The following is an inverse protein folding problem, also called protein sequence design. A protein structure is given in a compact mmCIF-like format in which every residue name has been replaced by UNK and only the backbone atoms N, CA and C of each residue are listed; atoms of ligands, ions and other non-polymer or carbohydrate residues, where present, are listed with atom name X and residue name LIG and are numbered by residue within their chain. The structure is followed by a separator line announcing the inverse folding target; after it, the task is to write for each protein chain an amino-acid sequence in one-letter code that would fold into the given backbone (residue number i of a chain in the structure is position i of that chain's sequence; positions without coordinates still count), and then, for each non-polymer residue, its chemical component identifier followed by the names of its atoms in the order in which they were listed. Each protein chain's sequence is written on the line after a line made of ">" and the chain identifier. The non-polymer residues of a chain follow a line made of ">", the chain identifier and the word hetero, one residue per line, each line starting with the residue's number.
data_IF_296679437531
#
_entry.id   IF_296679437531
#
_cell.length_a   1.000
_cell.length_b   1.000
_cell.length_c   1.000
_cell.angle_alpha   90.00
_cell.angle_beta   90.00
_cell.angle_gamma   90.00
#
_symmetry.space_group_name_H-M   'P 1'
#
loop_
_entity.id
_entity.type
_entity.pdbx_description
1 polymer ?
#
# COMPACT_ATOMS: atom_id res chain seq x y z
N UNK A 1 49.08 42.30 35.87
CA UNK A 1 50.17 41.97 37.39
C UNK A 1 50.41 40.62 36.73
N UNK A 2 51.27 40.30 35.37
CA UNK A 2 52.20 39.62 35.81
C UNK A 2 51.82 38.20 36.51
N UNK A 3 52.27 37.50 35.06
CA UNK A 3 53.17 36.18 35.11
C UNK A 3 52.88 34.85 35.57
N UNK A 4 53.23 33.97 34.78
CA UNK A 4 54.45 33.38 34.27
C UNK A 4 54.21 32.19 33.57
N UNK A 5 55.15 31.91 32.99
CA UNK A 5 55.18 30.72 31.06
C UNK A 5 56.03 29.75 32.12
N UNK A 6 55.91 28.25 32.01
CA UNK A 6 56.96 27.43 32.02
C UNK A 6 56.75 26.58 30.58
N UNK A 7 57.70 26.17 29.92
CA UNK A 7 58.25 25.54 28.88
C UNK A 7 58.87 24.00 30.07
N UNK A 8 58.57 22.99 29.53
CA UNK A 8 59.65 21.81 29.98
C UNK A 8 59.97 21.13 28.98
N UNK A 9 60.64 20.87 28.16
CA UNK A 9 61.32 20.29 27.17
C UNK A 9 61.88 18.94 27.72
N UNK A 10 61.74 17.34 27.45
CA UNK A 10 62.99 16.82 27.23
C UNK A 10 62.02 15.17 27.02
N UNK A 11 62.20 14.18 26.26
CA UNK A 11 63.40 14.03 25.97
C UNK A 11 63.29 12.63 25.23
N UNK A 12 63.42 12.66 24.13
CA UNK A 12 63.09 11.06 22.74
C UNK A 12 64.19 10.05 23.24
N UNK A 13 63.53 8.85 23.42
CA UNK A 13 63.63 7.56 23.60
C UNK A 13 63.52 6.85 22.82
N UNK A 14 63.96 6.88 21.55
CA UNK A 14 64.19 5.73 20.77
C UNK A 14 64.21 3.85 21.46
N UNK A 15 63.29 3.19 21.11
CA UNK A 15 63.54 2.03 21.44
C UNK A 15 63.03 1.46 20.17
N UNK A 16 64.06 0.26 19.31
CA UNK A 16 63.82 -0.54 18.43
C UNK A 16 62.71 -2.16 18.62
N UNK A 17 61.44 -1.95 17.58
CA UNK A 17 61.46 -3.48 16.69
C UNK A 17 60.54 -3.96 17.45
N UNK A 18 59.58 -4.23 16.74
CA UNK A 18 58.44 -5.51 17.03
C UNK A 18 57.73 -5.45 15.54
N UNK A 19 58.36 -6.33 15.33
CA UNK A 19 56.88 -6.84 13.74
C UNK A 19 55.95 -6.81 14.47
N UNK A 20 55.10 -6.36 13.70
CA UNK A 20 53.56 -5.61 13.51
C UNK A 20 53.16 -7.11 12.95
N UNK A 21 52.65 -8.38 13.45
CA UNK A 21 51.89 -9.32 12.96
C UNK A 21 50.40 -8.39 12.15
N UNK A 22 51.05 -8.67 11.09
CA UNK A 22 49.54 -8.57 10.13
C UNK A 22 48.79 -9.30 9.84
N UNK A 23 47.25 -8.75 10.84
CA UNK A 23 46.13 -9.46 10.90
C UNK A 23 45.69 -9.28 9.69
N UNK A 24 45.69 -10.52 8.70
CA UNK A 24 45.33 -10.76 7.62
C UNK A 24 43.88 -10.51 7.93
N UNK A 25 43.08 -9.65 7.75
CA UNK A 25 41.54 -9.28 7.21
C UNK A 25 41.03 -9.81 6.61
N UNK A 26 40.27 -11.02 7.47
CA UNK A 26 39.32 -12.38 7.00
C UNK A 26 38.59 -11.05 5.88
N UNK A 27 38.76 -11.60 4.78
CA UNK A 27 37.72 -10.89 3.78
C UNK A 27 36.64 -11.75 3.90
N UNK A 28 35.61 -11.63 4.89
CA UNK A 28 34.23 -11.69 5.30
C UNK A 28 33.67 -11.83 3.61
N UNK A 29 33.59 -13.55 3.23
CA UNK A 29 32.46 -13.34 2.11
C UNK A 29 31.47 -12.47 1.91
N UNK A 30 31.73 -11.35 1.11
CA UNK A 30 30.53 -10.71 1.00
C UNK A 30 28.93 -11.49 0.70
N UNK A 31 27.74 -11.74 1.29
CA UNK A 31 27.14 -12.29 1.59
C UNK A 31 26.72 -12.14 -0.24
N UNK A 32 26.06 -13.23 -1.18
CA UNK A 32 25.62 -12.85 -2.02
C UNK A 32 24.67 -12.08 -2.50
N UNK A 33 24.96 -10.55 -2.74
CA UNK A 33 24.10 -9.51 -3.06
C UNK A 33 22.80 -10.10 -3.76
N UNK A 34 21.87 -9.80 -3.57
CA UNK A 34 20.47 -10.20 -4.67
C UNK A 34 20.51 -9.24 -5.43
N UNK A 35 20.46 -9.69 -6.34
CA UNK A 35 20.28 -8.27 -7.67
C UNK A 35 18.84 -9.08 -8.83
N UNK A 36 18.33 -8.46 -9.48
CA UNK A 36 17.13 -8.77 -10.08
C UNK A 36 17.46 -8.31 -11.42
N UNK A 37 16.75 -9.23 -12.53
CA UNK A 37 16.74 -8.90 -13.92
C UNK A 37 15.43 -8.87 -14.66
N UNK A 38 14.93 -7.71 -14.77
CA UNK A 38 13.39 -7.36 -15.22
C UNK A 38 12.88 -8.47 -16.53
N UNK A 39 12.06 -9.11 -16.33
CA UNK A 39 11.29 -10.10 -17.15
C UNK A 39 10.25 -9.34 -17.91
N UNK A 40 9.50 -8.79 -17.30
CA UNK A 40 8.40 -7.85 -18.00
C UNK A 40 8.10 -6.52 -16.97
N UNK A 41 7.95 -5.19 -17.43
CA UNK A 41 7.53 -4.06 -16.94
C UNK A 41 6.34 -3.30 -17.30
N UNK A 42 5.35 -3.32 -17.04
CA UNK A 42 4.21 -2.47 -17.81
C UNK A 42 4.47 -1.41 -17.22
N UNK A 43 4.47 -0.40 -17.70
CA UNK A 43 4.16 1.65 -17.56
C UNK A 43 3.42 1.51 -16.47
N UNK A 44 3.96 2.66 -15.47
CA UNK A 44 3.45 3.17 -13.89
C UNK A 44 3.73 4.55 -14.37
N UNK A 45 3.03 5.43 -13.50
CA UNK A 45 3.47 6.60 -13.31
C UNK A 45 4.20 6.59 -12.07
N UNK A 46 4.71 8.02 -11.58
CA UNK A 46 5.97 8.15 -10.81
C UNK A 46 5.19 7.58 -9.23
N UNK A 47 6.26 7.58 -8.41
CA UNK A 47 6.41 7.38 -7.02
C UNK A 47 5.41 8.27 -6.39
N UNK A 48 4.96 8.29 -5.43
CA UNK A 48 3.96 9.00 -4.53
C UNK A 48 4.59 8.91 -3.34
N UNK A 49 4.31 9.80 -1.87
CA UNK A 49 4.20 9.73 -0.70
C UNK A 49 3.05 10.14 -0.16
N UNK A 50 2.63 8.73 0.38
CA UNK A 50 1.12 9.04 1.78
C UNK A 50 1.87 9.43 3.29
N UNK A 51 3.30 9.41 3.36
CA UNK A 51 3.30 10.16 4.14
C UNK A 51 3.16 9.65 5.80
N UNK A 52 2.42 10.57 6.62
CA UNK A 52 1.88 10.40 8.01
C UNK A 52 0.19 9.85 7.40
N UNK A 53 -0.01 9.20 6.67
CA UNK A 53 -1.39 8.90 6.79
C UNK A 53 -1.77 7.37 6.05
N UNK A 54 -2.91 6.78 7.12
CA UNK A 54 -3.10 5.16 6.33
C UNK A 54 -3.96 5.51 4.86
N UNK A 55 -3.51 6.34 4.15
CA UNK A 55 -4.64 6.35 2.90
C UNK A 55 -3.32 5.54 1.94
N UNK A 56 -3.13 4.55 2.50
CA UNK A 56 -2.28 3.53 1.39
C UNK A 56 -3.25 2.78 0.45
N UNK A 57 -4.50 2.76 0.28
CA UNK A 57 -5.43 2.27 -0.10
C UNK A 57 -5.89 3.13 -1.33
N UNK A 58 -5.85 4.39 -1.00
CA UNK A 58 -6.12 5.57 -1.94
C UNK A 58 -4.77 5.63 -2.89
N UNK A 59 -3.65 5.70 -2.71
CA UNK A 59 -2.51 6.02 -3.13
C UNK A 59 -2.59 5.15 -4.28
N UNK A 60 -3.21 3.20 -3.99
CA UNK A 60 -2.47 2.56 -4.59
C UNK A 60 -3.57 2.35 -5.44
N UNK A 61 -4.95 2.35 -5.37
CA UNK A 61 -6.10 2.43 -5.99
C UNK A 61 -5.85 3.62 -7.32
N UNK A 62 -5.65 4.59 -6.83
CA UNK A 62 -5.43 5.67 -8.12
C UNK A 62 -4.08 5.43 -9.08
N UNK A 63 -2.86 4.86 -8.44
CA UNK A 63 -1.80 4.59 -9.24
C UNK A 63 -1.90 3.32 -9.49
N UNK A 64 -2.63 2.44 -9.58
CA UNK A 64 -3.48 1.22 -11.16
C UNK A 64 -4.22 1.88 -11.83
N UNK A 65 -5.13 2.87 -11.20
CA UNK A 65 -6.04 3.20 -12.49
C UNK A 65 -4.95 4.48 -13.58
N UNK A 66 -4.40 5.29 -12.83
CA UNK A 66 -3.43 5.77 -13.53
C UNK A 66 -2.56 4.76 -14.58
N UNK A 67 -1.88 3.63 -14.01
CA UNK A 67 -1.17 2.56 -14.75
C UNK A 67 -2.10 2.20 -16.00
N UNK A 68 -3.73 2.03 -15.76
CA UNK A 68 -4.67 1.75 -16.74
C UNK A 68 -4.90 2.64 -17.77
N UNK A 69 -4.96 4.36 -17.28
CA UNK A 69 -4.94 5.46 -17.89
C UNK A 69 -3.62 5.06 -18.92
N UNK A 70 -2.42 4.85 -18.92
CA UNK A 70 -1.16 5.08 -19.83
C UNK A 70 -1.75 3.60 -20.72
N UNK A 71 -1.74 2.26 -19.78
CA UNK A 71 -1.85 1.14 -20.51
C UNK A 71 -3.19 1.21 -21.94
N UNK A 72 -4.26 2.19 -21.65
CA UNK A 72 -5.22 2.86 -22.58
C UNK A 72 -4.89 3.57 -23.72
N UNK A 73 -3.59 4.59 -23.41
CA UNK A 73 -3.02 5.08 -24.46
C UNK A 73 -3.59 6.64 -24.16
N UNK A 74 -4.10 6.42 -22.65
CA UNK A 74 -4.48 7.98 -22.30
C UNK A 74 -3.66 9.09 -21.91
N UNK A 75 -2.56 8.46 -21.86
CA UNK A 75 -1.14 9.30 -21.42
C UNK A 75 -1.46 9.54 -20.20
N UNK A 76 -0.47 10.30 -19.47
CA UNK A 76 -0.35 10.42 -17.47
C UNK A 76 -0.78 11.43 -17.44
N UNK A 77 -1.68 10.95 -16.42
CA UNK A 77 -2.47 11.18 -15.61
C UNK A 77 -2.21 11.45 -14.09
N UNK A 78 -2.70 12.33 -13.47
CA UNK A 78 -2.20 12.49 -11.48
C UNK A 78 -3.68 12.87 -11.06
N UNK A 79 -4.22 11.73 -10.41
CA UNK A 79 -5.62 11.03 -9.97
C UNK A 79 -5.52 12.10 -8.53
N UNK A 80 -6.17 12.59 -8.20
CA UNK A 80 -6.56 13.48 -6.63
C UNK A 80 -7.10 11.94 -5.53
N UNK A 81 -5.64 12.35 -4.77
CA UNK A 81 -6.29 11.79 -3.36
C UNK A 81 -6.71 11.87 -2.45
N UNK A 82 -7.16 13.44 -2.17
CA UNK A 82 -7.95 14.44 -1.41
C UNK A 82 -9.03 14.23 -1.63
N UNK A 83 -9.55 14.34 -3.07
CA UNK A 83 -10.95 13.87 -3.35
C UNK A 83 -11.35 12.75 -3.26
N UNK A 84 -10.74 11.69 -3.21
CA UNK A 84 -11.25 10.31 -3.28
C UNK A 84 -11.53 9.75 -1.52
N UNK A 85 -10.37 10.22 -0.50
CA UNK A 85 -10.06 10.47 1.00
C UNK A 85 -11.60 10.89 1.72
N UNK A 86 -12.02 12.63 0.95
CA UNK A 86 -12.62 13.02 1.73
C UNK A 86 -13.79 12.05 1.32
N UNK A 87 -14.52 12.28 0.10
CA UNK A 87 -15.99 11.40 0.16
C UNK A 87 -15.77 10.09 0.61
N UNK A 88 -14.83 8.86 1.04
CA UNK A 88 -14.75 8.13 1.54
C UNK A 88 -15.51 8.03 2.64
N UNK A 89 -14.65 9.11 3.18
CA UNK A 89 -14.69 9.18 5.16
C UNK A 89 -15.95 9.99 5.38
N UNK A 90 -16.45 10.67 4.59
CA UNK A 90 -17.61 10.89 4.41
C UNK A 90 -18.86 9.74 5.03
N UNK A 91 -18.61 9.09 3.84
CA UNK A 91 -19.37 7.54 3.41
C UNK A 91 -19.14 6.76 5.00
N UNK A 92 -17.83 6.48 5.24
CA UNK A 92 -17.42 6.13 6.68
C UNK A 92 -18.59 6.30 7.62
N UNK A 93 -18.27 7.72 7.74
CA UNK A 93 -18.28 8.05 9.28
C UNK A 93 -20.65 8.35 9.39
N UNK A 94 -21.31 8.10 8.18
CA UNK A 94 -22.40 7.74 7.66
C UNK A 94 -22.39 6.19 7.92
N UNK A 95 -21.61 5.13 7.84
CA UNK A 95 -21.85 4.08 8.10
C UNK A 95 -21.95 3.65 8.91
N UNK A 96 -20.61 4.07 9.98
CA UNK A 96 -20.41 4.05 11.12
C UNK A 96 -21.52 4.68 12.78
N UNK A 97 -21.73 6.01 12.10
CA UNK A 97 -23.32 6.33 12.74
C UNK A 97 -24.15 5.65 12.44
N UNK A 98 -24.68 5.26 11.46
CA UNK A 98 -25.53 3.97 11.42
C UNK A 98 -25.97 2.67 11.79
N UNK A 99 -24.47 2.28 12.17
CA UNK A 99 -23.88 1.33 12.82
C UNK A 99 -23.85 1.32 14.64
N UNK A 100 -24.01 2.24 14.81
CA UNK A 100 -23.91 2.84 16.52
C UNK A 100 -22.41 2.43 16.35
N UNK A 101 -21.31 2.36 15.42
CA UNK A 101 -20.04 2.39 16.21
C UNK A 101 -19.04 0.89 16.02
N UNK A 102 -20.31 -0.09 15.33
CA UNK A 102 -19.58 -1.01 14.94
C UNK A 102 -19.13 -1.56 14.04
N UNK A 103 -19.12 -0.43 12.91
CA UNK A 103 -17.96 -0.24 12.24
C UNK A 103 -17.19 0.80 11.96
N UNK A 104 -16.31 0.38 12.44
CA UNK A 104 -14.78 1.34 12.91
C UNK A 104 -14.94 2.96 12.15
N UNK A 105 -14.72 4.10 11.92
CA UNK A 105 -14.29 4.80 11.63
C UNK A 105 -12.66 4.55 12.07
N UNK A 106 -12.03 4.82 11.11
CA UNK A 106 -10.53 4.99 10.73
C UNK A 106 -10.07 5.54 9.35
N UNK A 107 -8.63 5.73 9.48
CA UNK A 107 -7.84 6.33 8.15
C UNK A 107 -7.75 4.77 6.90
N UNK A 108 -8.17 3.66 7.21
CA UNK A 108 -7.50 2.69 6.44
C UNK A 108 -9.00 2.57 5.14
N UNK A 109 -8.88 1.78 4.23
CA UNK A 109 -9.73 1.59 3.41
C UNK A 109 -9.41 0.77 2.29
N UNK A 110 -10.41 0.35 1.23
CA UNK A 110 -10.34 -0.82 0.75
C UNK A 110 -10.33 -0.35 -0.97
N UNK A 111 -9.97 -1.04 -2.01
CA UNK A 111 -10.02 -0.56 -3.18
C UNK A 111 -11.42 -0.47 -4.18
N UNK A 112 -11.96 -0.91 -3.49
CA UNK A 112 -13.38 -0.49 -3.89
C UNK A 112 -13.87 0.51 -3.12
N UNK A 113 -13.55 1.11 -2.60
CA UNK A 113 -14.13 2.54 -2.06
C UNK A 113 -13.55 3.39 -3.03
N UNK A 114 -12.38 3.59 -3.51
CA UNK A 114 -11.68 4.33 -5.02
C UNK A 114 -13.17 3.81 -5.91
N UNK A 115 -13.36 2.09 -6.48
CA UNK A 115 -14.06 2.16 -7.56
C UNK A 115 -15.44 2.45 -7.11
N UNK A 116 -16.00 2.52 -5.70
CA UNK A 116 -17.43 3.35 -5.76
C UNK A 116 -17.32 4.84 -5.44
N UNK A 117 -16.30 5.26 -5.30
CA UNK A 117 -15.92 7.06 -5.16
C UNK A 117 -16.04 7.27 -6.93
N UNK A 118 -15.01 6.73 -7.92
CA UNK A 118 -15.05 7.30 -8.80
C UNK A 118 -16.27 6.96 -9.56
N UNK A 119 -16.84 5.71 -9.18
CA UNK A 119 -18.23 5.47 -9.80
C UNK A 119 -19.62 6.56 -9.32
N UNK A 120 -19.50 6.58 -8.27
CA UNK A 120 -20.88 8.02 -7.39
C UNK A 120 -20.56 8.78 -7.21
N UNK A 121 -19.02 9.63 -7.13
CA UNK A 121 -19.13 11.07 -7.25
C UNK A 121 -18.41 11.42 -7.89
N UNK A 122 -17.20 10.57 -8.97
CA UNK A 122 -16.53 11.08 -9.98
C UNK A 122 -14.94 10.98 -9.75
N UNK A 123 -13.94 11.67 -10.09
CA UNK A 123 -12.84 12.02 -9.53
C UNK A 123 -12.17 13.37 -10.97
N UNK A 124 -10.96 14.39 -9.97
CA UNK A 124 -10.54 15.23 -10.53
C UNK A 124 -9.07 15.06 -10.29
N UNK A 125 -8.57 15.56 -11.48
CA UNK A 125 -6.97 15.86 -11.56
C UNK A 125 -6.49 16.26 -10.06
N UNK A 126 -5.53 16.04 -9.65
CA UNK A 126 -5.05 16.79 -8.71
C UNK A 126 -4.45 18.55 -8.46
N UNK A 127 -4.77 18.64 -9.57
CA UNK A 127 -4.00 20.12 -9.79
C UNK A 127 -5.64 21.21 -9.72
N UNK A 128 -6.49 20.13 -9.64
CA UNK A 128 -8.02 20.74 -8.88
C UNK A 128 -7.76 20.96 -7.77
N UNK A 129 -7.06 20.29 -6.92
CA UNK A 129 -7.26 20.63 -5.28
C UNK A 129 -5.95 20.69 -4.79
N UNK A 130 -5.74 21.67 -3.64
CA UNK A 130 -4.75 21.60 -3.21
C UNK A 130 -3.63 20.71 -3.02
N UNK A 131 -2.58 20.54 -3.40
CA UNK A 131 -1.27 19.49 -3.03
C UNK A 131 -1.72 19.53 -1.12
N UNK A 132 -1.46 17.95 -1.19
CA UNK A 132 -1.80 17.50 0.91
C UNK A 132 -1.00 18.69 1.31
N UNK A 133 -1.49 18.70 2.72
CA UNK A 133 -0.71 19.39 3.73
C UNK A 133 -0.49 20.83 3.03
N UNK A 134 -0.90 21.67 2.32
CA UNK A 134 -0.86 22.82 1.33
C UNK A 134 -1.84 23.63 2.36
N UNK A 135 -2.45 23.29 3.30
CA UNK A 135 -3.37 24.31 4.19
C UNK A 135 -2.56 24.42 5.57
N UNK A 136 -1.55 23.78 6.18
CA UNK A 136 -0.90 23.76 7.26
C UNK A 136 0.57 23.83 6.41
N UNK A 137 0.45 24.51 5.49
CA UNK A 137 2.31 24.53 4.55
C UNK A 137 3.05 23.55 4.56
N UNK A 138 2.26 22.16 5.12
CA UNK A 138 3.14 20.54 4.25
C UNK A 138 2.77 20.86 3.11
N UNK A 139 3.57 20.08 2.33
CA UNK A 139 3.79 19.60 1.22
C UNK A 139 3.08 18.20 0.66
N UNK A 140 2.67 17.35 2.29
CA UNK A 140 2.99 15.74 2.27
C UNK A 140 1.73 15.45 3.03
N UNK A 141 0.72 14.80 3.38
CA UNK A 141 -0.35 14.34 3.98
C UNK A 141 0.13 14.28 5.68
N UNK A 142 -0.22 14.42 6.34
CA UNK A 142 -0.32 14.72 7.95
C UNK A 142 -1.16 14.69 8.87
N UNK A 143 -2.40 12.95 8.91
CA UNK A 143 -3.53 13.13 9.24
C UNK A 143 -3.34 13.05 11.01
N UNK A 144 -2.38 12.57 12.06
CA UNK A 144 -2.40 12.59 13.22
C UNK A 144 -3.42 13.51 14.14
N UNK A 145 -3.44 14.89 13.67
CA UNK A 145 -4.62 15.56 14.36
C UNK A 145 -5.88 15.44 13.40
N UNK A 146 -5.80 15.49 11.97
CA UNK A 146 -7.43 15.34 11.21
C UNK A 146 -8.30 13.93 11.78
N UNK A 147 -7.40 12.75 11.80
CA UNK A 147 -7.65 11.59 12.50
C UNK A 147 -8.16 11.85 13.86
N UNK A 148 -7.20 12.09 15.09
CA UNK A 148 -7.50 12.55 16.46
C UNK A 148 -9.19 13.26 16.16
N UNK A 149 -9.24 14.80 15.56
CA UNK A 149 -10.42 15.25 15.64
C UNK A 149 -11.74 14.41 15.11
N UNK A 150 -11.72 13.77 13.95
CA UNK A 150 -12.48 13.40 13.80
C UNK A 150 -13.10 12.08 13.78
N UNK A 151 -12.16 11.32 14.53
CA UNK A 151 -12.53 9.87 15.19
C UNK A 151 -13.12 10.09 16.40
N UNK A 152 -12.61 11.12 16.93
CA UNK A 152 -13.10 11.56 18.85
C UNK A 152 -14.77 12.05 17.87
N UNK A 153 -14.91 13.37 17.03
CA UNK A 153 -16.08 13.81 16.71
C UNK A 153 -17.19 12.68 16.41
N UNK A 154 -16.78 11.70 15.34
CA UNK A 154 -17.86 10.70 14.42
C UNK A 154 -17.94 9.59 15.61
N UNK A 155 -17.11 9.13 16.23
CA UNK A 155 -17.33 8.47 18.02
C UNK A 155 -18.32 8.92 18.83
N UNK A 156 -18.22 10.06 18.92
CA UNK A 156 -19.29 11.05 19.96
C UNK A 156 -20.46 10.77 19.65
N UNK A 157 -20.40 11.06 17.90
CA UNK A 157 -22.04 10.86 17.48
C UNK A 157 -22.44 9.53 17.39
N UNK A 158 -22.05 8.48 17.07
CA UNK A 158 -22.08 6.97 16.83
C UNK A 158 -22.29 6.56 18.13
N UNK A 159 -21.79 6.47 19.24
CA UNK A 159 -21.79 6.11 20.77
C UNK A 159 -22.36 6.74 21.79
N UNK A 160 -22.87 8.13 21.30
CA UNK A 160 -23.95 8.94 22.25
C UNK A 160 -24.70 8.26 22.73
N UNK A 161 -25.35 8.44 24.21
CA UNK A 161 -26.28 8.47 24.97
C UNK A 161 -28.08 8.77 24.12
N UNK A 162 -28.19 9.52 22.98
CA UNK A 162 -28.99 10.45 23.06
C UNK A 162 -29.98 9.66 22.65
N UNK A 163 -31.50 9.73 22.15
CA UNK A 163 -32.61 8.89 21.80
C UNK A 163 -32.90 9.49 19.92
N UNK A 164 -32.44 10.90 20.05
CA UNK A 164 -31.90 11.17 18.40
C UNK A 164 -31.18 11.80 18.16
N UNK A 165 -30.08 11.72 17.19
CA UNK A 165 -29.17 12.92 16.76
C UNK A 165 -29.55 13.87 16.05
N UNK A 166 -28.93 15.21 15.55
CA UNK A 166 -29.26 16.06 15.08
C UNK A 166 -28.27 15.40 13.82
N UNK A 167 -28.88 16.17 12.24
CA UNK A 167 -28.38 15.54 11.05
C UNK A 167 -27.10 16.81 10.79
N UNK A 168 -26.84 17.61 11.53
CA UNK A 168 -25.68 18.87 11.89
C UNK A 168 -24.74 18.19 11.42
N UNK A 169 -24.31 16.97 12.29
CA UNK A 169 -23.07 16.55 12.33
C UNK A 169 -22.28 16.27 10.88
N UNK A 170 -23.30 15.86 9.87
CA UNK A 170 -22.19 15.73 8.62
C UNK A 170 -22.05 17.06 7.86
N UNK A 171 -22.90 17.99 8.04
CA UNK A 171 -22.09 19.53 7.65
C UNK A 171 -20.96 19.67 8.64
N UNK A 172 -21.24 19.33 9.50
CA UNK A 172 -19.69 19.88 10.87
C UNK A 172 -18.51 19.10 10.43
N UNK A 173 -18.57 17.48 10.02
CA UNK A 173 -17.56 17.08 9.72
C UNK A 173 -17.15 17.49 8.46
N UNK A 174 -18.32 17.78 7.55
CA UNK A 174 -17.76 18.18 5.78
C UNK A 174 -16.77 19.41 6.05
N UNK A 175 -17.18 20.30 6.97
CA UNK A 175 -16.32 21.70 7.10
C UNK A 175 -15.31 21.49 7.90
N UNK A 176 -14.98 20.84 8.63
CA UNK A 176 -13.94 19.83 9.35
C UNK A 176 -12.70 19.29 8.15
N UNK A 177 -13.24 18.44 7.31
CA UNK A 177 -12.54 18.31 6.48
C UNK A 177 -12.01 19.04 4.73
N UNK A 178 -13.34 19.94 4.92
CA UNK A 178 -12.93 21.31 4.08
C UNK A 178 -11.74 22.12 4.65
N UNK A 179 -11.25 22.33 5.66
CA UNK A 179 -10.21 23.26 6.81
C UNK A 179 -9.07 22.23 5.91
N UNK A 180 -8.81 21.04 5.96
CA UNK A 180 -7.68 20.10 5.58
C UNK A 180 -7.49 19.82 3.92
N UNK A 181 -8.60 19.65 3.67
CA UNK A 181 -8.86 19.19 2.26
C UNK A 181 -8.75 20.33 0.97
N UNK A 182 -9.95 21.70 1.48
CA UNK A 182 -10.16 22.40 0.66
C UNK A 182 -11.40 21.82 0.04
N UNK A 183 -11.88 23.07 -0.43
CA UNK A 183 -13.74 22.79 -1.52
C UNK A 183 -13.62 21.89 -2.12
N UNK A 184 -14.55 20.74 -1.93
CA UNK A 184 -14.59 19.42 -3.49
C UNK A 184 -14.81 20.63 -4.51
N UNK A 185 -14.22 20.10 -5.73
CA UNK A 185 -14.30 20.65 -6.99
C UNK A 185 -15.80 20.04 -7.60
N UNK A 186 -16.64 21.36 -8.30
CA UNK A 186 -17.77 20.52 -8.73
C UNK A 186 -17.34 20.39 -10.49
N UNK A 187 -16.56 21.52 -11.03
CA UNK A 187 -16.13 20.88 -12.03
C UNK A 187 -14.42 21.18 -12.12
N UNK A 188 -13.99 20.14 -13.19
CA UNK A 188 -13.09 19.92 -13.62
C UNK A 188 -12.51 20.60 -15.80
N UNK A 189 -12.09 21.12 -15.44
CA UNK A 189 -11.19 21.90 -16.86
C UNK A 189 -9.98 20.95 -17.19
N UNK A 190 -10.41 20.03 -18.16
CA UNK A 190 -9.46 19.03 -18.73
C UNK A 190 -8.49 19.82 -19.76
N UNK A 191 -7.72 18.74 -20.17
CA UNK A 191 -6.26 19.30 -21.16
C UNK A 191 -6.76 19.65 -22.32
N UNK A 192 -8.03 18.55 -22.72
CA UNK A 192 -9.04 19.18 -24.63
C UNK A 192 -9.58 20.57 -24.01
N UNK A 193 -9.36 21.04 -23.01
CA UNK A 193 -10.08 22.31 -23.11
C UNK A 193 -11.48 22.81 -22.66
N UNK A 194 -11.99 21.37 -22.67
CA UNK A 194 -13.34 21.41 -22.02
C UNK A 194 -13.42 21.34 -20.52
N UNK A 195 -14.50 21.86 -19.74
CA UNK A 195 -14.92 21.53 -18.39
C UNK A 195 -16.46 19.76 -18.75
N UNK A 196 -16.01 19.55 -17.36
CA UNK A 196 -16.49 18.20 -17.11
C UNK A 196 -16.61 18.09 -15.94
N UNK A 197 -18.32 17.89 -14.92
CA UNK A 197 -18.03 17.40 -13.88
C UNK A 197 -17.29 15.94 -13.35
N UNK A 198 -16.96 16.13 -12.10
CA UNK A 198 -15.74 14.81 -11.63
C UNK A 198 -16.49 13.47 -11.58
N UNK A 199 -17.72 13.60 -12.46
CA UNK A 199 -18.60 11.97 -12.98
C UNK A 199 -17.87 12.29 -14.54
N UNK A 200 -18.17 13.19 -15.08
CA UNK A 200 -17.91 12.82 -16.72
C UNK A 200 -16.67 13.16 -16.71
N UNK A 201 -16.00 13.62 -15.66
CA UNK A 201 -14.17 13.15 -15.97
C UNK A 201 -13.82 11.85 -16.23
N UNK A 202 -14.39 11.24 -15.12
CA UNK A 202 -14.16 9.27 -14.90
C UNK A 202 -14.47 9.20 -16.35
N UNK A 203 -16.03 9.43 -16.94
CA UNK A 203 -17.12 8.36 -17.70
C UNK A 203 -16.30 8.74 -19.27
N UNK A 204 -16.05 10.11 -19.78
CA UNK A 204 -16.19 11.08 -21.06
C UNK A 204 -14.49 11.00 -21.59
N UNK A 205 -13.93 12.04 -20.11
CA UNK A 205 -12.84 12.01 -20.59
C UNK A 205 -11.65 11.13 -20.36
N UNK A 206 -11.49 10.37 -19.32
CA UNK A 206 -10.78 9.67 -18.74
C UNK A 206 -11.26 7.86 -19.88
N UNK A 207 -12.26 8.08 -19.61
CA UNK A 207 -12.84 6.87 -20.47
C UNK A 207 -13.31 5.72 -19.33
N UNK A 208 -13.22 6.06 -18.49
CA UNK A 208 -12.87 4.75 -17.28
C UNK A 208 -14.57 4.33 -17.14
N UNK A 209 -14.83 2.73 -17.28
CA UNK A 209 -16.02 2.27 -16.85
C UNK A 209 -15.37 1.33 -15.79
N UNK A 210 -16.38 1.91 -14.36
CA UNK A 210 -15.42 0.97 -12.98
C UNK A 210 -16.30 -0.45 -12.98
N UNK A 211 -16.99 -0.55 -13.86
CA UNK A 211 -17.88 -2.58 -13.86
C UNK A 211 -16.79 -3.12 -14.43
N UNK A 212 -15.29 -2.70 -14.78
CA UNK A 212 -14.91 -3.30 -15.47
C UNK A 212 -13.63 -4.07 -14.51
N UNK A 213 -13.50 -3.20 -13.32
CA UNK A 213 -12.59 -3.69 -12.29
C UNK A 213 -12.89 -4.84 -11.57
N UNK A 214 -12.57 -5.65 -11.00
CA UNK A 214 -12.95 -6.39 -9.89
C UNK A 214 -12.21 -6.99 -8.96
N UNK A 215 -12.77 -7.17 -7.80
CA UNK A 215 -11.64 -8.08 -6.63
C UNK A 215 -11.40 -9.24 -6.61
N UNK A 216 -10.36 -9.88 -6.79
CA UNK A 216 -10.32 -11.18 -6.26
C UNK A 216 -9.69 -11.39 -5.35
N UNK A 217 -9.63 -13.12 -4.56
CA UNK A 217 -9.02 -13.56 -3.89
C UNK A 217 -9.00 -14.82 -3.40
N UNK A 218 -8.44 -15.59 -2.91
CA UNK A 218 -8.19 -16.83 -2.75
C UNK A 218 -8.28 -17.55 -1.00
N UNK A 219 -9.40 -17.89 -0.65
CA UNK A 219 -9.24 -18.31 0.89
C UNK A 219 -10.25 -19.61 0.58
N UNK A 220 -10.47 -21.04 1.45
CA UNK A 220 -10.73 -22.12 1.27
C UNK A 220 -11.69 -22.09 2.48
N UNK A 221 -12.09 -21.58 3.40
CA UNK A 221 -13.50 -20.95 3.84
C UNK A 221 -15.01 -20.61 3.38
N UNK A 222 -14.64 -19.88 1.99
CA UNK A 222 -15.76 -20.04 0.95
C UNK A 222 -15.83 -20.79 -0.20
N UNK A 223 -16.97 -21.09 -0.71
CA UNK A 223 -16.81 -21.81 -1.99
C UNK A 223 -15.93 -20.90 -3.45
N UNK A 224 -15.13 -22.01 -3.75
CA UNK A 224 -14.41 -21.25 -5.22
C UNK A 224 -15.73 -21.02 -5.99
N UNK A 225 -14.93 -20.23 -7.16
CA UNK A 225 -15.73 -19.55 -7.98
C UNK A 225 -16.93 -18.73 -7.94
N UNK A 226 -16.64 -18.22 -6.71
CA UNK A 226 -17.79 -17.76 -5.79
C UNK A 226 -17.56 -16.40 -5.56
N UNK A 227 -18.64 -15.46 -5.36
CA UNK A 227 -18.55 -14.31 -4.46
C UNK A 227 -18.56 -14.36 -3.01
N UNK A 228 -17.52 -14.10 -2.22
CA UNK A 228 -18.23 -13.51 -0.88
C UNK A 228 -17.57 -12.07 -0.29
N UNK A 229 -18.15 -11.73 0.89
CA UNK A 229 -17.82 -10.42 1.25
C UNK A 229 -16.65 -10.92 2.21
N UNK A 230 -14.96 -10.46 1.76
CA UNK A 230 -13.86 -10.85 2.67
C UNK A 230 -13.83 -9.74 3.83
N UNK A 231 -13.85 -10.70 5.19
CA UNK A 231 -13.53 -10.39 6.47
C UNK A 231 -12.19 -9.55 6.70
N UNK A 232 -12.20 -8.45 6.72
CA UNK A 232 -11.43 -7.57 6.47
C UNK A 232 -11.84 -6.49 7.49
N UNK A 233 -10.52 -5.38 7.98
CA UNK A 233 -11.11 -4.48 8.64
C UNK A 233 -11.65 -3.56 7.78
N UNK A 234 -10.37 -3.03 6.92
CA UNK A 234 -10.96 -1.81 5.75
C UNK A 234 -11.86 -2.22 4.63
N UNK A 235 -12.59 -3.53 4.47
CA UNK A 235 -13.86 -3.45 3.90
C UNK A 235 -15.11 -3.36 4.34
N UNK A 236 -14.78 -2.22 5.14
CA UNK A 236 -15.89 -1.79 5.88
C UNK A 236 -17.57 -1.34 5.04
N UNK A 237 -16.88 -1.31 3.72
CA UNK A 237 -18.05 -1.46 2.77
C UNK A 237 -19.14 -2.52 2.23
N UNK A 238 -18.38 -3.49 2.88
CA UNK A 238 -19.14 -5.33 2.29
C UNK A 238 -19.09 -5.15 0.92
N UNK A 239 -17.83 -5.00 0.43
CA UNK A 239 -17.32 -5.81 -0.66
C UNK A 239 -17.42 -6.78 -1.02
N UNK A 240 -17.44 -7.43 -2.23
CA UNK A 240 -17.51 -8.94 -2.61
C UNK A 240 -16.20 -8.70 -3.26
N UNK A 241 -15.48 -10.31 -2.81
CA UNK A 241 -14.48 -10.56 -4.26
C UNK A 241 -14.54 -12.02 -4.45
N UNK A 242 -14.22 -12.24 -5.70
CA UNK A 242 -14.78 -13.14 -6.66
C UNK A 242 -13.39 -14.74 -5.80
N UNK A 243 -13.27 -15.73 -5.52
CA UNK A 243 -12.82 -16.46 -4.56
C UNK A 243 -12.46 -17.68 -5.86
N UNK A 244 -10.63 -17.76 -5.43
CA UNK A 244 -9.82 -18.55 -6.99
C UNK A 244 -9.14 -19.38 -5.77
N UNK A 245 -9.11 -20.85 -6.24
CA UNK A 245 -8.24 -21.86 -5.97
C UNK A 245 -6.74 -20.77 -6.04
N UNK A 246 -5.52 -21.35 -5.27
CA UNK A 246 -4.52 -20.06 -5.11
C UNK A 246 -3.79 -20.31 -6.48
N UNK A 247 -3.48 -21.48 -6.91
CA UNK A 247 -2.75 -21.91 -8.13
C UNK A 247 -3.67 -20.89 -9.44
N UNK A 248 -4.69 -21.11 -9.28
CA UNK A 248 -5.53 -19.88 -10.51
C UNK A 248 -5.30 -18.41 -10.58
N UNK A 249 -5.38 -18.18 -8.95
CA UNK A 249 -5.10 -16.78 -9.01
C UNK A 249 -4.12 -16.23 -8.68
N UNK A 250 -2.61 -17.00 -8.84
CA UNK A 250 -1.32 -16.53 -8.72
C UNK A 250 -1.50 -16.66 -10.71
N UNK A 251 -1.61 -17.97 -11.51
CA UNK A 251 -2.11 -17.74 -12.83
C UNK A 251 -2.59 -16.20 -13.08
N UNK A 252 -3.59 -15.92 -12.29
CA UNK A 252 -4.54 -14.63 -13.19
C UNK A 252 -3.26 -13.66 -12.93
N UNK A 253 -2.90 -13.53 -11.30
CA UNK A 253 -1.70 -12.12 -11.51
C UNK A 253 -0.51 -12.26 -12.64
N UNK A 254 0.34 -13.46 -13.12
CA UNK A 254 1.29 -13.28 -13.67
C UNK A 254 0.38 -13.19 -15.28
N UNK A 255 -0.46 -13.56 -15.84
CA UNK A 255 -0.98 -13.57 -16.81
C UNK A 255 -1.44 -12.14 -17.03
N UNK A 256 -1.85 -11.32 -15.81
CA UNK A 256 -1.93 -9.45 -16.61
C UNK A 256 -0.81 -9.08 -16.42
N UNK A 257 0.19 -9.26 -15.58
CA UNK A 257 1.39 -8.90 -16.04
C UNK A 257 2.31 -8.99 -17.43
N UNK A 258 2.06 -10.38 -17.93
CA UNK A 258 2.30 -10.32 -19.04
C UNK A 258 1.47 -10.15 -20.18
N UNK A 259 0.35 -9.64 -20.06
CA UNK A 259 -0.53 -9.08 -21.39
C UNK A 259 -0.45 -7.77 -20.99
N UNK A 260 0.26 -7.10 -20.46
CA UNK A 260 0.21 -5.34 -20.10
C UNK A 260 -0.38 -5.17 -18.57
N UNK A 261 -0.90 -5.44 -18.42
CA UNK A 261 -2.09 -5.35 -17.33
C UNK A 261 -0.69 -4.82 -16.09
N UNK A 262 -1.70 -4.06 -15.13
CA UNK A 262 -0.83 -4.03 -13.67
C UNK A 262 -2.38 -4.16 -12.57
N UNK A 263 -2.28 -4.09 -11.32
CA UNK A 263 -3.25 -4.54 -10.78
C UNK A 263 -3.25 -4.02 -8.82
N UNK A 264 -3.89 -3.22 -8.51
CA UNK A 264 -3.75 -3.24 -6.59
C UNK A 264 -3.77 -4.50 -6.35
N UNK A 265 -2.68 -4.32 -5.33
CA UNK A 265 -2.43 -5.39 -4.25
C UNK A 265 -2.16 -4.89 -2.87
N UNK A 266 -3.44 -5.53 -2.20
CA UNK A 266 -3.23 -5.78 -0.57
C UNK A 266 -2.79 -6.75 -0.10
N UNK A 267 -2.15 -6.51 1.01
CA UNK A 267 -1.05 -7.00 1.27
C UNK A 267 -0.97 -6.70 2.57
N UNK A 268 -0.67 -7.92 4.03
CA UNK A 268 0.25 -8.28 4.49
C UNK A 268 2.12 -7.30 4.44
N UNK A 269 2.41 -6.53 5.49
CA UNK A 269 3.89 -5.89 4.75
C UNK A 269 4.28 -5.64 6.60
N UNK A 270 3.74 -6.57 7.09
CA UNK A 270 4.39 -6.33 8.92
C UNK A 270 5.77 -7.35 9.05
N UNK A 271 5.70 -8.11 8.42
CA UNK A 271 6.58 -9.08 8.18
C UNK A 271 8.58 -8.77 8.20
N UNK A 272 8.66 -9.23 8.79
CA UNK A 272 10.42 -9.15 9.13
C UNK A 272 10.93 -9.43 7.99
N UNK A 273 10.35 -10.17 6.83
CA UNK A 273 11.23 -10.59 5.16
C UNK A 273 10.82 -9.41 4.39
N UNK A 274 10.11 -8.35 4.97
CA UNK A 274 8.84 -7.23 3.84
C UNK A 274 10.39 -6.04 3.72
N UNK A 275 10.94 -5.74 2.68
CA UNK A 275 12.08 -5.58 2.36
C UNK A 275 12.36 -4.24 3.27
N UNK A 276 11.57 -3.42 3.59
CA UNK A 276 11.90 -1.62 3.91
C UNK A 276 12.91 -2.07 5.18
N UNK A 277 11.97 -2.79 6.11
CA UNK A 277 12.64 -3.47 7.47
C UNK A 277 14.38 -3.67 7.64
N UNK A 278 14.60 -4.36 6.45
CA UNK A 278 15.72 -5.30 6.46
C UNK A 278 17.05 -4.48 5.39
N UNK A 279 16.87 -3.85 5.17
CA UNK A 279 17.52 -2.64 3.43
C UNK A 279 17.88 -3.13 2.98
N UNK A 280 16.88 -4.19 2.30
CA UNK A 280 16.89 -5.20 1.14
C UNK A 280 16.08 -5.28 -0.36
N UNK A 281 14.89 -3.90 0.05
CA UNK A 281 14.24 -3.24 -1.04
C UNK A 281 13.66 -4.30 -1.63
N UNK A 282 13.30 -6.15 -0.80
CA UNK A 282 12.52 -7.13 -1.48
C UNK A 282 12.06 -8.04 -0.83
N UNK A 283 10.84 -8.68 -0.82
CA UNK A 283 9.92 -9.18 0.00
C UNK A 283 9.91 -10.66 0.11
N UNK A 284 10.43 -11.83 0.65
CA UNK A 284 10.54 -13.29 0.57
C UNK A 284 10.08 -14.01 2.03
N UNK A 285 9.62 -15.11 1.79
CA UNK A 285 9.19 -16.07 2.78
C UNK A 285 9.93 -17.48 3.01
N UNK A 286 10.93 -16.99 3.85
CA UNK A 286 11.61 -17.98 4.12
C UNK A 286 11.69 -19.46 4.86
N UNK A 287 12.09 -20.40 4.54
CA UNK A 287 12.30 -21.67 4.29
C UNK A 287 11.93 -21.79 6.26
N UNK A 288 12.71 -21.16 7.26
CA UNK A 288 12.35 -21.48 8.48
C UNK A 288 12.06 -20.33 9.29
N UNK A 289 10.85 -19.74 8.41
CA UNK A 289 9.94 -18.81 9.09
C UNK A 289 9.62 -19.32 10.68
N UNK A 290 10.32 -17.91 11.49
CA UNK A 290 9.78 -17.80 12.91
C UNK A 290 8.76 -16.68 12.71
N UNK A 291 7.30 -17.28 13.11
CA UNK A 291 6.24 -16.30 13.22
C UNK A 291 6.38 -15.30 14.36
N UNK A 292 6.98 -14.28 14.42
CA UNK A 292 6.45 -13.30 15.54
C UNK A 292 4.80 -12.72 15.83
N UNK A 293 4.76 -12.71 17.26
CA UNK A 293 3.60 -12.46 17.87
C UNK A 293 3.19 -10.91 17.43
N UNK A 294 3.10 -10.93 16.42
CA UNK A 294 2.60 -9.31 15.60
C UNK A 294 1.31 -9.23 15.77
N UNK A 295 0.58 -8.43 16.35
CA UNK A 295 -0.83 -7.83 16.54
C UNK A 295 -1.44 -6.88 15.80
N UNK A 296 -1.88 -7.34 14.86
CA UNK A 296 -2.96 -6.55 14.09
C UNK A 296 -2.60 -5.36 13.21
N UNK A 297 -3.07 -5.19 12.20
CA UNK A 297 -3.11 -4.09 11.10
C UNK A 297 -3.13 -2.27 11.74
N UNK A 298 -2.33 -1.54 12.20
CA UNK A 298 -2.65 -0.21 12.49
C UNK A 298 -1.56 0.85 12.23
N UNK A 299 -2.55 2.01 11.01
CA UNK A 299 -1.49 2.59 11.02
C UNK A 299 -0.50 3.48 11.60
N UNK A 300 -1.06 3.39 12.98
CA UNK A 300 0.29 3.95 14.01
C UNK A 300 1.63 2.83 14.10
N UNK A 301 1.29 1.84 13.70
CA UNK A 301 3.03 1.11 13.80
C UNK A 301 3.65 0.99 12.43
N UNK A 302 3.49 1.89 11.37
CA UNK A 302 4.31 2.46 10.32
C UNK A 302 5.00 3.56 10.65
N UNK A 303 4.74 4.29 11.70
CA UNK A 303 5.74 4.95 12.61
C UNK A 303 6.57 4.20 13.63
N UNK A 304 6.73 3.37 14.07
CA UNK A 304 6.91 2.46 15.21
C UNK A 304 8.60 1.75 14.77
N UNK A 305 9.92 2.53 15.72
CA UNK A 305 10.70 1.88 15.88
C UNK A 305 10.83 0.50 16.27
N UNK A 306 10.71 -0.47 14.97
CA UNK A 306 11.10 -1.81 15.90
C UNK A 306 12.12 -2.24 15.62
N UNK A 307 13.03 -2.48 16.90
CA UNK A 307 13.92 -2.81 17.74
C UNK A 307 15.15 -3.78 16.49
N UNK A 308 16.21 -3.03 16.01
CA UNK A 308 17.05 -3.91 14.92
C UNK A 308 17.64 -4.85 16.12
N UNK A 309 17.17 -5.69 16.57
CA UNK A 309 17.43 -7.06 17.16
C UNK A 309 18.33 -8.04 16.51
N UNK A 310 19.47 -8.04 15.88
CA UNK A 310 20.47 -9.14 14.91
C UNK A 310 19.40 -10.11 14.50
N UNK A 311 18.87 -9.75 13.75
CA UNK A 311 18.37 -10.85 12.76
C UNK A 311 18.93 -12.00 12.00
N UNK A 312 19.05 -13.10 12.55
CA UNK A 312 20.19 -14.34 11.78
C UNK A 312 19.71 -13.98 10.32
N UNK A 313 20.36 -13.72 9.09
CA UNK A 313 19.66 -13.95 7.38
C UNK A 313 19.73 -15.23 7.56
N UNK A 314 17.93 -15.20 7.21
CA UNK A 314 17.62 -16.69 7.10
C UNK A 314 17.83 -17.56 5.76
N UNK A 315 17.76 -18.70 5.68
CA UNK A 315 17.66 -19.69 5.08
C UNK A 315 16.77 -18.92 3.05
N UNK A 316 18.35 -18.99 2.39
CA UNK A 316 18.05 -18.46 0.66
C UNK A 316 16.85 -19.40 0.37
N UNK A 317 16.28 -20.55 0.64
CA UNK A 317 15.51 -21.10 0.36
C UNK A 317 13.91 -20.42 0.71
N UNK A 318 13.13 -20.45 -0.11
CA UNK A 318 11.40 -19.99 0.29
C UNK A 318 10.64 -20.86 0.41
N UNK A 319 9.54 -20.68 2.00
CA UNK A 319 8.77 -21.93 2.05
C UNK A 319 7.43 -21.88 0.42
N UNK A 320 7.20 -23.46 0.68
CA UNK A 320 6.06 -23.71 -0.33
C UNK A 320 4.84 -23.07 0.11
N UNK A 321 4.07 -22.57 -0.25
CA UNK A 321 2.95 -21.81 0.15
C UNK A 321 1.63 -23.08 -0.31
N UNK A 322 1.12 -23.32 0.20
CA UNK A 322 -0.36 -24.54 -0.22
C UNK A 322 -1.47 -23.28 0.35
N UNK A 323 -2.69 -24.16 -0.48
CA UNK A 323 -3.76 -23.03 -0.04
C UNK A 323 -4.15 -23.15 1.28
N UNK A 324 -4.01 -24.47 2.31
CA UNK A 324 -4.37 -24.98 3.55
C UNK A 324 -3.39 -23.81 4.03
N UNK A 325 -1.94 -23.50 3.91
CA UNK A 325 -0.68 -22.41 5.04
C UNK A 325 -1.67 -21.20 4.42
N UNK A 326 -1.83 -20.81 3.37
CA UNK A 326 -2.68 -19.46 3.48
C UNK A 326 -3.66 -18.76 4.19
N UNK A 327 -4.77 -19.94 3.60
CA UNK A 327 -6.11 -20.05 5.15
C UNK A 327 -6.02 -20.05 6.60
N UNK A 328 -4.67 -20.77 6.99
CA UNK A 328 -4.53 -20.88 8.45
C UNK A 328 -3.53 -19.44 8.59
N UNK A 329 -2.73 -19.16 8.07
CA UNK A 329 -2.18 -17.58 7.82
C UNK A 329 -3.14 -16.48 8.40
N UNK A 330 -4.06 -16.42 7.59
CA UNK A 330 -5.23 -15.89 7.49
C UNK A 330 -6.46 -15.93 8.64
N UNK A 331 -6.64 -16.82 8.84
CA UNK A 331 -7.25 -17.40 10.38
C UNK A 331 -6.59 -17.36 11.54
N UNK A 332 -5.52 -17.45 11.72
CA UNK A 332 -4.60 -16.59 12.55
C UNK A 332 -3.82 -15.77 12.94
N UNK A 333 -4.21 -14.74 12.12
CA UNK A 333 -3.43 -13.28 12.01
C UNK A 333 -1.81 -13.25 11.56
N UNK A 334 -1.50 -14.25 11.37
CA UNK A 334 -0.03 -14.47 10.82
C UNK A 334 0.18 -13.33 9.26
N UNK A 335 -1.53 -13.32 8.57
CA UNK A 335 -1.88 -12.81 7.51
C UNK A 335 -2.53 -11.70 8.08
N UNK A 336 -2.37 -10.12 7.91
CA UNK A 336 -3.41 -9.30 8.28
C UNK A 336 -3.62 -8.29 6.82
N UNK A 337 -4.41 -7.53 6.63
CA UNK A 337 -4.22 -5.98 5.63
C UNK A 337 -3.47 -4.79 6.50
N UNK A 338 -2.81 -4.87 5.87
CA UNK A 338 -2.09 -3.49 6.14
C UNK A 338 -2.05 -3.07 5.38
N UNK A 339 -1.47 -2.70 4.05
CA UNK A 339 -1.10 -2.05 3.08
C UNK A 339 -1.53 -2.43 1.33
N UNK A 340 -1.71 -1.21 0.51
CA UNK A 340 -2.17 -0.97 -0.35
C UNK A 340 -0.75 -0.70 -1.20
N UNK A 341 -0.87 -1.43 -2.50
CA UNK A 341 0.20 -1.31 -3.91
C UNK A 341 0.11 -1.43 -5.02
N UNK A 342 1.02 -1.43 -5.71
CA UNK A 342 0.50 -1.96 -6.65
C UNK A 342 1.61 -2.73 -8.12
N UNK A 343 1.14 -3.96 -8.33
CA UNK A 343 2.00 -4.90 -9.32
C UNK A 343 2.19 -4.33 -10.28
N UNK A 344 3.10 -4.17 -11.19
CA UNK A 344 3.24 -3.56 -12.58
C UNK A 344 4.11 -4.61 -13.52
N UNK A 345 4.83 -5.60 -12.96
CA UNK A 345 5.93 -6.17 -13.20
C UNK A 345 6.23 -7.63 -13.05
N UNK A 346 7.46 -8.50 -13.68
CA UNK A 346 7.50 -9.63 -13.49
C UNK A 346 9.52 -9.42 -13.74
N UNK A 347 10.06 -10.05 -12.45
CA UNK A 347 11.79 -10.30 -12.53
C UNK A 347 11.75 -11.64 -12.09
N UNK A 348 13.18 -11.84 -12.47
CA UNK A 348 14.10 -13.04 -11.64
C UNK A 348 15.41 -12.17 -11.07
N UNK A 349 15.17 -13.12 -9.80
CA UNK A 349 16.60 -12.96 -9.26
C UNK A 349 18.20 -13.62 -9.28
N UNK A 350 19.22 -13.16 -9.25
CA UNK A 350 20.28 -13.67 -9.87
C UNK A 350 20.69 -15.12 -9.08
N UNK A 351 19.62 -16.08 -9.02
CA UNK A 351 19.52 -17.43 -8.12
C UNK A 351 18.05 -18.17 -8.82
N UNK A 352 17.54 -17.68 -9.98
CA UNK A 352 16.41 -18.05 -10.60
C UNK A 352 15.23 -17.78 -10.03
N UNK A 353 14.91 -17.33 -8.58
CA UNK A 353 13.78 -17.17 -7.98
C UNK A 353 13.01 -16.10 -9.01
N UNK A 354 11.50 -16.29 -9.08
CA UNK A 354 10.53 -15.40 -9.49
C UNK A 354 9.68 -14.16 -8.39
N UNK A 355 10.17 -12.93 -8.90
CA UNK A 355 9.62 -12.17 -8.07
C UNK A 355 8.48 -10.96 -8.67
N UNK A 356 7.46 -10.39 -8.46
CA UNK A 356 6.81 -9.27 -9.03
C UNK A 356 7.24 -8.22 -8.45
N UNK A 357 7.43 -7.17 -9.45
CA UNK A 357 7.89 -5.71 -9.16
C UNK A 357 6.77 -5.04 -8.48
N UNK A 358 7.26 -4.10 -7.41
CA UNK A 358 5.71 -3.27 -7.04
C UNK A 358 6.37 -2.33 -6.39
N UNK A 359 5.16 -1.35 -7.36
CA UNK A 359 5.36 0.14 -6.90
C UNK A 359 4.63 0.39 -5.33
N UNK A 360 5.12 1.41 -4.66
CA UNK A 360 4.90 1.65 -3.15
C UNK A 360 4.16 2.71 -3.03
N UNK A 361 4.11 3.91 -2.08
CA UNK A 361 3.84 5.12 -2.12
C UNK A 361 4.02 5.36 -0.44
N UNK A 362 5.50 5.47 -0.25
CA UNK A 362 6.52 5.89 0.50
C UNK A 362 7.57 6.74 0.23
N UNK A 363 6.97 7.14 -0.84
CA UNK A 363 8.57 8.14 -1.61
C UNK A 363 9.36 7.49 -2.37
N UNK A 364 10.46 8.81 -1.91
CA UNK A 364 11.88 8.17 -3.14
C UNK A 364 12.65 7.23 -2.10
N UNK A 365 12.30 6.34 -1.50
CA UNK A 365 12.95 5.54 -0.54
C UNK A 365 14.31 3.91 -1.01
N UNK A 366 15.26 4.18 -0.76
CA UNK A 366 16.23 2.83 -1.18
C UNK A 366 16.53 2.72 -2.40
N UNK A 367 17.04 1.31 -2.74
CA UNK A 367 17.64 1.34 -4.09
C UNK A 367 17.18 1.14 -5.40
N UNK A 368 16.19 1.00 -5.00
CA UNK A 368 14.63 1.00 -6.21
C UNK A 368 14.03 2.21 -6.26
N UNK A 369 14.36 3.46 -5.48
CA UNK A 369 13.19 5.11 -5.76
C UNK A 369 11.73 4.52 -5.06
N UNK A 370 11.59 3.75 -4.47
CA UNK A 370 10.78 3.20 -3.86
C UNK A 370 9.54 2.59 -4.50
N UNK A 371 10.16 1.88 -5.62
CA UNK A 371 9.77 0.40 -5.28
C UNK A 371 10.32 -0.71 -4.61
N UNK A 372 10.10 -2.13 -5.18
CA UNK A 372 10.17 -3.23 -4.45
C UNK A 372 10.21 -4.19 -4.89
N UNK A 373 10.56 -5.52 -4.42
CA UNK A 373 10.24 -7.19 -5.27
C UNK A 373 9.88 -7.85 -4.01
N UNK A 374 8.26 -8.57 -4.85
CA UNK A 374 8.07 -9.54 -3.75
C UNK A 374 7.65 -11.03 -4.42
N UNK A 375 8.24 -11.83 -3.86
CA UNK A 375 8.57 -13.19 -4.14
C UNK A 375 6.78 -13.83 -4.79
N UNK A 376 7.50 -14.68 -5.50
CA UNK A 376 5.97 -15.44 -5.51
C UNK A 376 5.40 -16.26 -4.58
N UNK A 377 6.04 -16.17 -3.85
CA UNK A 377 5.58 -17.01 -2.01
C UNK A 377 4.83 -16.35 -1.11
N UNK A 378 5.80 -15.08 -1.27
CA UNK A 378 5.37 -13.83 -0.55
C UNK A 378 4.07 -13.43 -1.02
N UNK A 379 3.93 -13.18 -1.96
CA UNK A 379 2.39 -12.85 -2.59
C UNK A 379 1.59 -13.80 -2.79
N UNK A 380 1.79 -15.00 -3.08
CA UNK A 380 0.85 -16.34 -2.40
C UNK A 380 0.36 -16.36 -1.21
N UNK A 381 1.46 -16.32 -0.36
CA UNK A 381 1.05 -16.28 1.30
C UNK A 381 0.56 -15.07 1.70
N UNK A 382 1.04 -13.27 1.34
CA UNK A 382 0.84 -12.64 2.17
C UNK A 382 -0.67 -11.81 1.19
N UNK A 383 -0.88 -12.12 0.07
CA UNK A 383 -2.01 -11.27 -0.65
C UNK A 383 -3.19 -11.60 0.05
N UNK A 384 -3.95 -10.49 0.77
CA UNK A 384 -5.40 -9.98 0.89
C UNK A 384 -6.29 -10.35 0.29
N UNK A 385 -6.36 -9.13 -1.21
CA UNK A 385 -7.32 -9.22 -2.48
C UNK A 385 -5.96 -8.59 -3.47
N UNK A 386 -6.87 -8.08 -4.81
CA UNK A 386 -6.01 -7.66 -5.61
C UNK A 386 -7.43 -6.79 -6.27
N UNK A 387 -7.15 -5.77 -7.07
CA UNK A 387 -8.60 -5.01 -8.24
C UNK A 387 -7.62 -5.23 -9.31
N UNK A 388 -8.55 -5.99 -10.38
CA UNK A 388 -8.07 -6.01 -11.57
C UNK A 388 -8.51 -5.96 -12.61
N UNK A 389 -8.54 -5.24 -13.54
CA UNK A 389 -9.41 -5.51 -14.72
C UNK A 389 -9.57 -6.65 -14.76
N UNK A 390 -11.23 -6.93 -15.63
CA UNK A 390 -11.99 -8.06 -15.51
C UNK A 390 -11.09 -8.75 -17.09
N UNK A 391 -10.76 -7.80 -18.10
CA UNK A 391 -9.85 -8.19 -19.41
C UNK A 391 -9.06 -8.99 -19.02
N UNK A 392 -7.92 -8.52 -17.84
CA UNK A 392 -6.62 -9.34 -17.72
C UNK A 392 -6.81 -10.60 -17.21
N UNK A 393 -8.03 -11.28 -16.52
CA UNK A 393 -8.27 -12.60 -16.38
C UNK A 393 -8.29 -13.39 -17.36
N UNK A 394 -7.35 -14.79 -17.88
CA UNK A 394 -7.50 -15.91 -18.46
C UNK A 394 -8.90 -16.35 -19.17
N UNK A 395 -9.47 -16.27 -20.41
CA UNK A 395 -11.04 -16.40 -21.02
C UNK A 395 -11.44 -17.37 -19.70
N UNK A 396 -10.66 -18.99 -19.76
CA UNK A 396 -11.19 -20.37 -19.00
C UNK A 396 -11.19 -19.40 -17.85
N UNK A 397 -10.77 -19.01 -16.57
CA UNK A 397 -10.76 -18.61 -15.33
C UNK A 397 -12.30 -17.52 -15.37
N UNK A 398 -12.29 -16.28 -15.93
CA UNK A 398 -13.02 -15.88 -16.23
C UNK A 398 -14.94 -16.22 -16.30
N UNK A 399 -14.60 -17.23 -17.52
CA UNK A 399 -15.76 -18.24 -17.48
C UNK A 399 -16.03 -18.78 -16.31
N UNK A 400 -15.28 -19.43 -15.66
CA UNK A 400 -15.63 -20.33 -14.19
C UNK A 400 -16.19 -19.31 -13.05
N UNK A 401 -15.88 -17.80 -13.67
CA UNK A 401 -16.40 -16.88 -12.93
C UNK A 401 -17.73 -16.02 -13.00
N UNK A 402 -17.96 -16.35 -14.26
CA UNK A 402 -19.11 -15.77 -14.59
C UNK A 402 -19.07 -14.19 -15.49
N UNK A 403 -17.97 -14.25 -15.80
CA UNK A 403 -17.23 -12.83 -16.18
C UNK A 403 -17.34 -12.96 -17.67
#
# INVERSE_FOLDING_TARGET
>A
MKKTILIAVAALCLLPGSLAARKKASATKKADEITFTTIKANPITSIKDQNQSGTCWAYSSLGFFEAELLRMGKGTHDLCESFLVYNTYMDRADKAVRTHGDVSFSQGGSFYDAVYCMKNYGMVPQSAMPAPGTLYGDSLFNFNQLDAVTSAYVGAIAKGKQNKISLSWKKDLSNIYKNYFGELPTEVKAEDGKTYTPKTYVTDYLGLNMDDYVSLTSYNHHPFYSKFILEIQDNWRWAESYNLPLDEFMQVMDSAVVNGYTFAWGADVTEEYFGRRNGKDYAYVPKDLKVRDLTGSDAARWGGTIGTNNVQVPSNDELTITQDLRQQGYDNWETTDDHGMVIYGLAKDNKGREYFMVKNSWGDYGKYHGMFYASKAYVAYKTMNILINRKAIPAAIAKKLGL
#
